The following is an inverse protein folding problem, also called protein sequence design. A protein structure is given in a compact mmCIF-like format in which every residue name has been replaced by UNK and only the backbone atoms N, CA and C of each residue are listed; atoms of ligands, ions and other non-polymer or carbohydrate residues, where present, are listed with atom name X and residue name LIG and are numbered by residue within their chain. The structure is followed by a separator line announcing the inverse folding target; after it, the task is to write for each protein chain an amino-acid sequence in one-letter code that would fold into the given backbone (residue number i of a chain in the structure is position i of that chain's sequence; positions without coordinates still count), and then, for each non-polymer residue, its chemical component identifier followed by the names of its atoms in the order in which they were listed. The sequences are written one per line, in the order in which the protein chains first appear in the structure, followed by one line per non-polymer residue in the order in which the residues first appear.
data_IF_467841434507
#
_entry.id   IF_467841434507
#
_cell.length_a   1.000
_cell.length_b   1.000
_cell.length_c   1.000
_cell.angle_alpha   90.00
_cell.angle_beta   90.00
_cell.angle_gamma   90.00
#
_symmetry.space_group_name_H-M   'P 1'
#
loop_
_entity.id
_entity.type
_entity.pdbx_description
1 polymer ?
#
# COMPACT_ATOMS: atom_id res chain seq x y z
N UNK A 1 -11.16 8.51 -3.93
CA UNK A 1 -10.08 9.02 -3.07
C UNK A 1 -10.02 10.75 -2.80
N UNK A 2 -10.02 10.88 -1.62
CA UNK A 2 -10.29 12.20 -0.66
C UNK A 2 -9.28 13.34 -0.97
N UNK A 3 -8.56 14.00 -1.70
CA UNK A 3 -7.27 14.15 -1.44
C UNK A 3 -7.03 15.66 -0.96
N UNK A 4 -8.47 16.00 -0.65
CA UNK A 4 -8.70 16.86 0.88
C UNK A 4 -8.78 16.98 2.12
N UNK A 5 -8.80 15.11 2.36
CA UNK A 5 -8.57 15.01 3.42
C UNK A 5 -6.94 14.36 3.98
N UNK A 6 -6.62 14.18 2.86
CA UNK A 6 -4.98 13.95 2.94
C UNK A 6 -4.83 15.34 3.11
N UNK A 7 -4.93 16.56 2.17
CA UNK A 7 -4.20 17.98 2.60
C UNK A 7 -4.52 18.35 3.87
N UNK A 8 -5.93 18.21 4.09
CA UNK A 8 -6.21 18.32 6.13
C UNK A 8 -5.09 18.01 6.94
N UNK A 9 -5.19 16.65 6.69
CA UNK A 9 -4.51 15.82 7.87
C UNK A 9 -2.96 16.12 7.80
N UNK A 10 -2.07 16.92 6.26
CA UNK A 10 -0.74 17.30 6.39
C UNK A 10 -1.00 18.56 6.64
N UNK A 11 -2.04 19.34 6.96
CA UNK A 11 -1.86 20.83 6.98
C UNK A 11 -2.02 21.25 8.42
N UNK A 12 -2.92 20.14 9.23
CA UNK A 12 -3.08 20.39 10.75
C UNK A 12 -1.95 20.17 11.53
N UNK A 13 -1.80 18.80 10.71
CA UNK A 13 -0.98 17.65 11.66
C UNK A 13 -1.50 17.01 13.18
N UNK A 14 -2.72 17.06 13.54
CA UNK A 14 -3.73 16.63 14.02
C UNK A 14 -4.28 15.50 14.14
N UNK A 15 -4.41 14.82 15.74
CA UNK A 15 -5.27 13.45 15.37
C UNK A 15 -6.19 13.19 14.80
N UNK A 16 -7.29 14.38 14.67
CA UNK A 16 -8.81 14.36 14.45
C UNK A 16 -8.41 14.63 13.33
N UNK A 17 -7.34 15.28 12.76
CA UNK A 17 -7.47 14.92 10.87
C UNK A 17 -7.29 13.80 10.56
N UNK A 18 -5.94 13.26 11.35
CA UNK A 18 -5.30 12.11 10.61
C UNK A 18 -6.45 10.51 10.99
N UNK A 19 -7.36 10.85 12.12
CA UNK A 19 -7.94 10.02 12.03
C UNK A 19 -9.00 9.85 11.10
N UNK A 20 -9.41 11.38 10.52
CA UNK A 20 -10.52 11.26 9.46
C UNK A 20 -10.30 10.89 8.23
N UNK A 21 -9.30 11.05 8.04
CA UNK A 21 -8.54 10.26 6.46
C UNK A 21 -8.54 9.09 6.55
N UNK A 22 -8.06 8.45 8.18
CA UNK A 22 -7.77 6.62 8.52
C UNK A 22 -8.88 5.94 8.26
N UNK A 23 -10.48 6.50 8.63
CA UNK A 23 -12.13 6.28 8.65
C UNK A 23 -12.28 6.76 6.80
N UNK A 24 -11.60 7.14 6.08
CA UNK A 24 -12.00 7.42 4.41
C UNK A 24 -11.75 5.89 3.84
N UNK A 25 -12.51 5.36 3.20
CA UNK A 25 -12.47 3.65 2.99
C UNK A 25 -12.35 3.79 1.29
N UNK A 26 -12.72 5.25 0.87
CA UNK A 26 -12.46 5.46 -0.50
C UNK A 26 -10.82 5.44 -0.83
N UNK A 27 -9.96 5.91 0.30
CA UNK A 27 -8.66 6.57 -0.14
C UNK A 27 -7.91 5.72 0.73
N UNK A 28 -8.11 5.13 1.80
CA UNK A 28 -7.18 3.86 2.79
C UNK A 28 -7.76 2.48 2.85
N UNK A 29 -6.90 1.97 2.78
CA UNK A 29 -7.51 0.12 2.79
C UNK A 29 -6.11 -0.03 3.90
N UNK A 30 -6.62 -1.09 4.67
CA UNK A 30 -6.23 -1.56 5.89
C UNK A 30 -5.85 -2.91 5.26
N UNK A 31 -4.84 -3.33 5.97
CA UNK A 31 -4.33 -4.82 6.12
C UNK A 31 -3.91 -5.50 7.44
N UNK A 32 -4.29 -6.25 7.37
CA UNK A 32 -4.19 -7.95 8.71
C UNK A 32 -2.75 -7.96 7.92
N UNK A 33 -2.06 -8.68 8.99
CA UNK A 33 -0.83 -9.75 8.59
C UNK A 33 -1.57 -11.36 8.16
N UNK A 34 -2.82 -11.69 8.54
CA UNK A 34 -3.61 -12.90 8.47
C UNK A 34 -4.12 -12.40 7.28
N UNK A 35 -3.93 -11.21 6.57
CA UNK A 35 -4.73 -11.69 5.02
C UNK A 35 -3.91 -12.79 3.98
N UNK A 36 -4.95 -13.05 3.15
CA UNK A 36 -4.07 -13.83 1.87
C UNK A 36 -3.79 -12.49 1.08
N UNK A 37 -2.37 -12.94 0.22
CA UNK A 37 -1.90 -12.32 -0.60
C UNK A 37 -2.40 -11.91 -1.90
N UNK A 38 -3.36 -12.42 -2.75
CA UNK A 38 -4.30 -11.59 -3.49
C UNK A 38 -5.01 -10.86 -3.13
N UNK A 39 -6.08 -10.76 -2.03
CA UNK A 39 -6.88 -9.69 -1.51
C UNK A 39 -6.47 -8.74 -1.47
N UNK A 40 -4.90 -8.60 -0.96
CA UNK A 40 -4.28 -7.00 -0.84
C UNK A 40 -4.37 -6.73 -2.49
N UNK A 41 -4.32 -7.21 -3.53
CA UNK A 41 -4.77 -6.40 -4.53
C UNK A 41 -5.73 -6.30 -4.97
N UNK A 42 -6.95 -6.70 -4.66
CA UNK A 42 -8.23 -6.63 -4.77
C UNK A 42 -8.52 -4.87 -3.77
N UNK A 43 -8.08 -5.01 -2.51
CA UNK A 43 -8.01 -4.20 -1.99
C UNK A 43 -7.64 -2.92 -2.58
N UNK A 44 -6.47 -2.73 -3.14
CA UNK A 44 -5.77 -1.62 -3.52
C UNK A 44 -6.99 -1.28 -5.32
N UNK A 45 -6.82 -2.05 -5.73
CA UNK A 45 -7.93 -1.97 -6.83
C UNK A 45 -9.24 -1.32 -6.64
N UNK A 46 -10.09 -1.56 -5.29
CA UNK A 46 -11.39 -1.17 -4.76
C UNK A 46 -10.81 0.81 -4.57
N UNK A 47 -9.68 1.30 -4.50
CA UNK A 47 -9.55 2.31 -4.38
C UNK A 47 -9.01 3.40 -5.31
N UNK A 48 -8.14 2.26 -6.57
CA UNK A 48 -7.83 2.98 -7.61
C UNK A 48 -8.62 3.08 -8.62
N UNK A 49 -9.60 1.63 -8.59
CA UNK A 49 -11.02 1.85 -9.65
C UNK A 49 -10.42 1.75 -11.20
N UNK A 50 -9.39 1.36 -11.52
CA UNK A 50 -8.39 1.16 -12.82
C UNK A 50 -9.51 0.42 -14.03
N UNK A 51 -9.95 -0.93 -13.59
CA UNK A 51 -10.64 -2.00 -14.03
C UNK A 51 -9.04 -2.73 -14.76
N UNK A 52 -7.86 -2.94 -14.26
CA UNK A 52 -7.01 -3.28 -14.75
C UNK A 52 -5.89 -4.28 -13.61
N UNK A 53 -6.01 -3.85 -13.02
CA UNK A 53 -5.01 -4.20 -11.33
C UNK A 53 -6.06 -5.44 -11.28
N UNK A 54 -4.86 -6.86 -11.09
CA UNK A 54 -5.52 -8.03 -10.37
C UNK A 54 -4.65 -9.34 -10.27
N UNK A 55 -4.90 -9.79 -9.83
CA UNK A 55 -3.91 -10.83 -9.38
C UNK A 55 -4.16 -12.56 -9.85
N UNK A 56 -3.36 -13.15 -10.07
CA UNK A 56 -3.56 -14.60 -10.84
C UNK A 56 -2.77 -15.85 -9.92
N UNK A 57 -3.97 -16.65 -9.27
CA UNK A 57 -2.84 -17.87 -8.82
C UNK A 57 -2.58 -18.84 -9.49
N UNK A 58 -1.06 -19.48 -9.60
CA UNK A 58 -0.86 -20.70 -10.74
C UNK A 58 -0.57 -22.03 -9.68
N UNK A 59 -0.83 -23.60 -9.89
CA UNK A 59 -0.52 -24.20 -9.36
C UNK A 59 1.10 -24.42 -9.80
N UNK A 60 1.91 -24.79 -8.05
CA UNK A 60 3.24 -25.18 -8.60
C UNK A 60 3.71 -25.85 -7.54
N UNK A 61 4.51 -26.78 -7.80
CA UNK A 61 5.21 -27.50 -7.29
C UNK A 61 6.70 -26.86 -5.98
N UNK A 62 6.11 -25.88 -5.22
CA UNK A 62 6.88 -25.46 -4.51
C UNK A 62 6.00 -25.26 -2.80
N UNK A 63 7.33 -24.82 -1.71
CA UNK A 63 6.05 -25.41 -0.19
C UNK A 63 4.51 -23.88 -0.57
N UNK A 64 4.54 -23.35 -0.97
CA UNK A 64 3.29 -22.38 -1.16
C UNK A 64 2.70 -23.21 -1.81
N UNK A 65 2.71 -23.86 -2.45
CA UNK A 65 1.75 -25.14 -3.82
C UNK A 65 1.06 -24.17 -4.38
N UNK A 66 1.44 -23.13 -4.81
CA UNK A 66 1.19 -21.99 -5.95
C UNK A 66 2.21 -21.26 -6.22
N UNK A 67 2.30 -19.89 -7.08
CA UNK A 67 2.96 -19.02 -7.56
C UNK A 67 1.63 -17.61 -7.63
N UNK A 68 1.75 -16.75 -6.84
CA UNK A 68 0.71 -15.36 -7.08
C UNK A 68 2.06 -14.48 -8.63
N UNK A 69 0.98 -14.05 -9.03
CA UNK A 69 1.41 -13.14 -9.82
C UNK A 69 0.62 -11.88 -9.89
N UNK A 70 0.89 -10.71 -9.86
CA UNK A 70 0.35 -9.19 -9.93
C UNK A 70 0.50 -8.86 -11.37
N UNK A 71 -0.71 -8.64 -12.20
CA UNK A 71 -0.89 -7.69 -13.69
C UNK A 71 -1.43 -6.26 -13.05
N UNK A 72 -0.82 -5.42 -13.93
CA UNK A 72 -1.94 -4.03 -14.40
C UNK A 72 -1.19 -3.68 -15.57
N UNK A 73 -2.48 -3.49 -16.48
CA UNK A 73 -1.97 -3.39 -17.55
C UNK A 73 -1.50 -4.68 -18.57
N UNK A 74 -0.90 -4.49 -19.54
CA UNK A 74 0.32 -5.28 -20.18
C UNK A 74 1.34 -5.74 -19.07
N UNK A 75 1.37 -5.07 -17.78
CA UNK A 75 2.46 -6.00 -17.28
C UNK A 75 2.28 -6.95 -15.96
N UNK A 76 2.73 -7.60 -16.33
CA UNK A 76 2.59 -8.91 -15.20
C UNK A 76 4.18 -9.31 -14.48
N UNK A 77 3.52 -9.05 -12.81
CA UNK A 77 4.89 -9.81 -12.03
C UNK A 77 4.66 -10.89 -11.28
N UNK A 78 5.87 -11.87 -11.19
CA UNK A 78 6.17 -13.03 -10.21
C UNK A 78 6.14 -12.17 -8.27
N UNK A 79 5.17 -12.65 -8.01
CA UNK A 79 5.74 -11.97 -6.49
C UNK A 79 6.55 -13.24 -6.00
N UNK A 80 7.34 -12.21 -5.06
CA UNK A 80 8.42 -13.73 -4.25
C UNK A 80 8.30 -13.52 -3.37
N UNK A 81 6.90 -15.12 -2.96
CA UNK A 81 6.88 -15.35 -1.76
C UNK A 81 7.57 -15.98 -1.27
N UNK A 82 7.94 -15.61 -0.01
CA UNK A 82 8.51 -16.23 1.05
C UNK A 82 7.80 -17.69 2.01
N UNK A 83 6.83 -17.65 2.12
CA UNK A 83 5.81 -18.02 3.02
C UNK A 83 5.72 -17.83 4.53
N UNK A 84 5.44 -16.91 4.38
CA UNK A 84 5.45 -15.97 5.82
C UNK A 84 4.80 -14.58 6.21
N UNK A 85 4.36 -14.11 7.85
CA UNK A 85 3.98 -12.74 7.77
C UNK A 85 4.47 -11.74 7.05
N UNK A 86 5.70 -11.98 6.79
CA UNK A 86 6.40 -10.96 5.59
C UNK A 86 5.90 -10.48 4.12
N UNK A 87 5.27 -11.70 3.85
CA UNK A 87 4.32 -11.98 2.44
C UNK A 87 3.86 -11.08 2.26
N UNK A 88 3.04 -10.49 3.11
CA UNK A 88 1.84 -8.96 2.61
C UNK A 88 2.53 -7.74 2.55
N UNK A 89 4.16 -7.47 2.75
CA UNK A 89 5.13 -6.85 2.53
C UNK A 89 5.69 -6.86 1.11
N UNK A 90 5.95 -7.98 0.98
CA UNK A 90 6.64 -8.04 -0.61
C UNK A 90 5.28 -8.12 -1.18
N UNK A 91 4.46 -8.76 -0.76
CA UNK A 91 3.12 -8.26 -2.13
C UNK A 91 2.45 -7.29 -2.04
N UNK A 92 2.42 -5.99 -0.67
CA UNK A 92 2.50 -4.86 -1.40
C UNK A 92 3.80 -3.73 -2.43
N UNK A 93 4.81 -4.20 -1.76
CA UNK A 93 6.11 -3.69 -2.55
C UNK A 93 5.85 -4.25 -4.31
N UNK A 94 5.41 -5.76 -4.69
CA UNK A 94 4.65 -5.87 -6.00
C UNK A 94 3.97 -5.25 -6.73
N UNK A 95 3.01 -4.68 -5.92
CA UNK A 95 1.82 -4.43 -6.51
C UNK A 95 2.40 -2.92 -6.86
N UNK A 96 2.71 -2.36 -5.97
CA UNK A 96 3.50 -0.93 -5.96
C UNK A 96 4.70 -0.83 -7.26
N UNK A 97 5.00 -1.82 -7.19
CA UNK A 97 6.06 -2.46 -8.56
C UNK A 97 5.52 -1.98 -10.13
N UNK A 98 4.24 -2.93 -10.02
CA UNK A 98 3.61 -2.78 -11.73
C UNK A 98 2.85 -1.70 -11.81
N UNK A 99 2.29 -1.47 -10.53
CA UNK A 99 1.44 0.25 -10.83
C UNK A 99 2.67 1.67 -11.38
N UNK A 100 3.73 1.64 -10.95
CA UNK A 100 4.72 2.79 -11.67
C UNK A 100 4.15 2.59 -13.31
N UNK A 101 4.88 3.91 -13.49
CA UNK A 101 5.04 4.84 -13.03
C UNK A 101 3.20 5.74 -12.79
N UNK A 102 2.27 4.78 -12.77
CA UNK A 102 0.76 5.19 -13.08
C UNK A 102 0.84 5.88 -11.54
N UNK A 103 0.92 4.69 -10.34
CA UNK A 103 0.22 4.80 -9.19
C UNK A 103 1.45 4.56 -8.34
N UNK A 104 1.30 5.56 -7.08
CA UNK A 104 2.72 4.53 -6.05
C UNK A 104 1.21 4.56 -4.53
N UNK A 105 1.79 3.59 -3.92
CA UNK A 105 1.53 2.98 -2.56
C UNK A 105 2.38 3.84 -1.66
N UNK A 106 1.71 4.08 -0.69
CA UNK A 106 2.09 4.86 0.84
C UNK A 106 2.01 3.90 1.80
N UNK A 107 2.89 3.53 3.09
CA UNK A 107 2.31 3.21 3.96
C UNK A 107 2.08 4.40 5.08
N UNK A 108 0.83 4.76 5.85
CA UNK A 108 0.54 5.73 6.34
C UNK A 108 1.10 5.18 7.75
N UNK A 109 2.29 6.23 8.26
CA UNK A 109 3.41 5.73 9.70
C UNK A 109 2.22 6.00 11.03
N UNK A 110 0.85 6.99 10.99
CA UNK A 110 0.46 6.66 11.85
C UNK A 110 -0.26 5.72 12.86
N UNK A 111 -0.50 4.54 11.36
CA UNK A 111 -0.90 3.34 11.98
C UNK A 111 0.06 2.09 12.51
N UNK A 112 1.47 2.47 12.64
CA UNK A 112 2.24 1.87 12.69
C UNK A 112 2.00 1.09 14.57
N UNK A 113 2.44 0.03 14.40
CA UNK A 113 2.45 -0.86 15.74
C UNK A 113 0.37 -1.22 16.24
N UNK A 114 -0.15 -0.86 15.20
CA UNK A 114 -1.59 -1.71 15.31
C UNK A 114 -1.43 -2.72 14.83
N UNK A 115 -2.55 -3.56 15.10
CA UNK A 115 -3.06 -4.39 14.04
C UNK A 115 -3.29 -4.89 12.76
N UNK A 116 -3.20 -3.72 12.61
CA UNK A 116 -3.73 -3.78 11.01
C UNK A 116 -3.22 -2.86 10.77
N UNK A 117 -2.29 -2.56 9.72
CA UNK A 117 -1.75 -1.27 9.19
C UNK A 117 -2.43 -0.40 7.60
N UNK A 118 -2.34 0.91 7.47
CA UNK A 118 -3.12 1.80 6.59
C UNK A 118 -1.90 1.79 5.71
N UNK A 119 -2.95 1.85 4.27
CA UNK A 119 -1.90 1.79 3.16
C UNK A 119 -3.02 2.92 1.83
N UNK A 120 -2.28 4.07 1.21
CA UNK A 120 -2.60 5.19 0.36
C UNK A 120 -2.10 4.84 -0.91
N UNK A 121 -2.83 3.79 -1.92
CA UNK A 121 -2.53 4.17 -3.20
C UNK A 121 -2.78 5.33 -4.05
N UNK A 122 -2.37 6.11 -4.38
CA UNK A 122 -2.48 7.19 -5.40
C UNK A 122 -1.81 7.56 -6.54
N UNK A 123 -2.36 8.42 -7.55
CA UNK A 123 -1.96 8.71 -8.90
C UNK A 123 -0.07 9.23 -8.22
N UNK A 124 0.82 8.90 -8.89
CA UNK A 124 2.28 9.35 -9.09
C UNK A 124 2.43 11.07 -9.13
N UNK A 125 1.43 11.73 -9.49
CA UNK A 125 1.17 13.02 -10.27
C UNK A 125 0.21 13.62 -8.51
N UNK A 126 -0.24 12.93 -7.58
CA UNK A 126 -0.73 13.93 -6.77
C UNK A 126 0.23 13.06 -5.76
N UNK A 127 0.77 12.49 -5.59
CA UNK A 127 1.68 12.49 -4.36
C UNK A 127 2.99 13.15 -4.93
N UNK A 128 3.33 13.73 -6.00
CA UNK A 128 4.23 14.67 -6.47
C UNK A 128 3.85 16.27 -5.87
N UNK A 129 2.41 16.86 -6.49
CA UNK A 129 1.74 17.52 -5.81
C UNK A 129 1.55 17.72 -4.11
N UNK A 130 1.42 16.80 -3.25
CA UNK A 130 1.21 16.70 -2.23
C UNK A 130 3.07 17.20 -1.15
N UNK A 131 4.04 16.49 -2.39
CA UNK A 131 5.19 16.72 -1.64
C UNK A 131 6.00 17.97 -1.94
N UNK A 132 5.21 18.72 -3.07
CA UNK A 132 5.51 20.26 -3.59
C UNK A 132 4.82 21.18 -3.11
N UNK A 133 4.04 21.03 -1.98
CA UNK A 133 3.07 21.32 -1.17
C UNK A 133 3.30 21.42 -0.15
N UNK A 134 3.91 20.31 0.83
CA UNK A 134 4.02 19.92 2.12
C UNK A 134 4.99 19.79 2.66
N UNK A 135 5.70 19.48 1.32
CA UNK A 135 7.27 18.51 2.16
C UNK A 135 7.71 17.91 2.81
N UNK A 136 8.33 18.19 3.76
CA UNK A 136 8.43 17.30 5.09
C UNK A 136 7.19 16.76 5.94
N UNK A 137 6.41 17.75 5.65
CA UNK A 137 5.21 16.69 6.49
C UNK A 137 4.58 15.61 5.64
N UNK A 138 4.80 15.14 4.38
CA UNK A 138 4.65 14.39 3.50
C UNK A 138 5.37 12.78 4.08
N UNK A 139 6.61 13.39 4.31
CA UNK A 139 7.77 12.45 4.77
C UNK A 139 7.58 11.98 6.63
N UNK A 140 6.55 12.78 7.05
CA UNK A 140 6.59 12.20 8.61
C UNK A 140 5.10 11.25 8.90
N UNK A 141 4.37 11.69 7.95
CA UNK A 141 3.22 10.74 7.91
C UNK A 141 2.78 9.60 7.06
N UNK A 142 3.73 9.58 5.77
CA UNK A 142 3.72 8.64 4.73
C UNK A 142 4.84 8.15 4.41
N UNK A 143 5.02 6.42 4.63
CA UNK A 143 6.46 5.98 4.17
C UNK A 143 6.21 5.47 2.66
N UNK A 144 7.48 5.43 1.71
CA UNK A 144 7.60 5.01 0.71
C UNK A 144 8.15 3.38 0.84
N UNK A 145 7.31 2.40 0.17
CA UNK A 145 7.60 1.07 0.20
C UNK A 145 8.95 0.82 -0.45
N UNK A 146 9.62 0.19 0.35
CA UNK A 146 10.87 -0.06 -0.25
C UNK A 146 10.90 -1.95 0.22
N UNK A 147 11.85 -2.47 -0.26
CA UNK A 147 11.94 -4.32 -0.27
C UNK A 147 12.68 -4.16 1.56
N UNK A 148 13.36 -3.41 2.20
CA UNK A 148 12.92 -3.56 3.68
C UNK A 148 12.63 -1.89 3.96
N UNK A 149 12.51 -1.82 5.71
CA UNK A 149 11.84 -2.60 6.49
C UNK A 149 11.18 -3.64 5.79
N UNK A 150 10.01 -4.65 6.58
CA UNK A 150 8.98 -5.14 5.96
C UNK A 150 8.18 -4.45 7.68
N UNK A 151 7.43 -4.24 6.97
CA UNK A 151 6.54 -3.32 8.04
C UNK A 151 5.62 -4.74 8.79
N UNK A 152 5.77 -5.76 8.15
CA UNK A 152 5.15 -6.54 9.60
C UNK A 152 5.87 -7.57 10.21
N UNK A 153 7.06 -7.19 10.42
CA UNK A 153 7.85 -8.43 10.61
C UNK A 153 9.28 -7.72 11.43
N UNK A 154 9.21 -6.56 10.82
CA UNK A 154 10.59 -5.96 11.19
C UNK A 154 10.06 -4.90 12.47
N UNK A 155 10.78 -4.78 13.27
CA UNK A 155 10.46 -3.16 14.18
C UNK A 155 10.88 -2.09 13.33
N UNK A 156 10.03 -0.57 12.57
CA UNK A 156 10.21 0.29 12.52
C UNK A 156 10.17 1.22 13.12
N UNK A 157 11.01 2.09 13.48
CA UNK A 157 10.91 3.58 13.96
C UNK A 157 11.07 4.64 13.20
N UNK A 158 9.58 5.33 13.06
CA UNK A 158 9.79 6.25 12.14
C UNK A 158 9.69 7.72 12.99
#
# INVERSE_FOLDING_TARGET
MNLELIRNALSSSDSESIQTLLDDEETVFWVDWREEDDVLVEYCEEILQTGELSAEELDADNEAGFELFVQYQERRIKVPLETGEGDRHITLVSINQVLKPDYEIRFCIDSNGSDTLAFLPLPTTDWQALESEFGEAVDKHFYRLSDKPNLFTDQVNF
#
